data_IF_079664652871
#
_entry.id   IF_079664652871
#
_cell.length_a   1.000
_cell.length_b   1.000
_cell.length_c   1.000
_cell.angle_alpha   90.00
_cell.angle_beta   90.00
_cell.angle_gamma   90.00
#
_symmetry.space_group_name_H-M   'P 1'
#
loop_
_entity.id
_entity.type
_entity.pdbx_description
1 polymer ?
#
# COMPACT_ATOMS: atom_id res chain seq x y z
N UNK A 1 33.78 -6.52 -5.20
CA UNK A 1 33.30 -6.79 -4.84
C UNK A 1 31.93 -5.71 -4.13
N UNK A 2 31.90 -4.58 -4.76
CA UNK A 2 30.85 -3.71 -3.66
C UNK A 2 29.35 -4.37 -3.63
N UNK A 3 29.11 -4.59 -3.24
CA UNK A 3 27.80 -5.15 -2.55
C UNK A 3 26.88 -3.87 -2.83
N UNK A 4 26.06 -3.16 -3.69
CA UNK A 4 25.29 -2.03 -3.88
C UNK A 4 24.76 -2.10 -3.01
N UNK A 5 24.84 -1.13 -1.98
CA UNK A 5 23.28 -1.21 -1.05
C UNK A 5 22.34 -0.68 -2.03
N UNK A 6 21.50 -1.52 -2.42
CA UNK A 6 20.60 -1.13 -3.34
C UNK A 6 19.71 -1.27 -1.96
N UNK A 7 19.48 0.52 -1.48
CA UNK A 7 18.13 0.50 -0.43
C UNK A 7 17.01 0.35 -0.83
N UNK A 8 16.59 -1.06 -0.42
CA UNK A 8 15.50 -1.42 -0.76
C UNK A 8 14.86 -1.02 0.42
N UNK A 9 13.95 -0.38 -0.10
CA UNK A 9 12.75 0.37 0.77
C UNK A 9 11.93 -0.41 0.91
N UNK A 10 11.49 -1.98 1.66
CA UNK A 10 10.44 -2.74 1.70
C UNK A 10 9.11 -1.79 1.26
N UNK A 11 8.79 -0.32 1.65
CA UNK A 11 7.81 0.07 1.10
C UNK A 11 7.67 0.27 -0.76
N UNK A 12 8.98 0.53 -1.38
CA UNK A 12 8.93 0.68 -2.72
C UNK A 12 8.50 -0.54 -3.26
N UNK A 13 9.08 -1.77 -2.94
CA UNK A 13 8.59 -2.94 -3.16
C UNK A 13 7.09 -3.27 -3.09
N UNK A 14 6.66 -3.00 -2.07
CA UNK A 14 4.91 -3.42 -1.95
C UNK A 14 4.07 -1.77 -3.14
N UNK A 15 4.89 -0.94 -2.92
CA UNK A 15 3.79 -0.49 -3.91
C UNK A 15 4.18 0.04 -5.42
N UNK A 16 5.20 -1.25 -5.64
CA UNK A 16 5.24 -1.65 -7.05
C UNK A 16 4.70 -3.20 -7.41
N UNK A 17 4.42 -3.64 -6.27
CA UNK A 17 3.41 -4.81 -6.32
C UNK A 17 2.06 -4.80 -6.53
N UNK A 18 1.44 -4.01 -5.69
CA UNK A 18 0.40 -3.40 -5.58
C UNK A 18 0.20 -2.39 -7.09
N UNK A 19 0.85 -2.07 -7.76
CA UNK A 19 0.71 -1.21 -8.91
C UNK A 19 0.61 -2.26 -10.14
N UNK A 20 1.14 -3.93 -9.89
CA UNK A 20 1.34 -5.01 -10.78
C UNK A 20 -0.28 -5.31 -10.93
N UNK A 21 -0.52 -5.55 -9.48
CA UNK A 21 -1.76 -6.15 -9.26
C UNK A 21 -3.22 -5.11 -9.45
N UNK A 22 -2.87 -3.78 -9.44
CA UNK A 22 -3.87 -2.90 -9.22
C UNK A 22 -5.28 -2.90 -9.94
N UNK A 23 -5.18 -3.71 -11.12
CA UNK A 23 -6.60 -3.80 -12.24
C UNK A 23 -7.10 -5.25 -10.74
N UNK A 24 -6.60 -5.91 -10.39
CA UNK A 24 -7.38 -7.48 -9.75
C UNK A 24 -7.74 -6.63 -8.21
N UNK A 25 -6.70 -5.87 -7.87
CA UNK A 25 -7.24 -5.08 -6.19
C UNK A 25 -8.50 -4.20 -6.28
N UNK A 26 -8.38 -3.64 -7.64
CA UNK A 26 -9.45 -2.83 -7.89
C UNK A 26 -10.70 -3.66 -8.32
N UNK A 27 -10.88 -4.70 -8.83
CA UNK A 27 -12.02 -5.62 -8.52
C UNK A 27 -12.21 -6.03 -7.17
N UNK A 28 -11.76 -6.73 -6.46
CA UNK A 28 -11.55 -7.53 -5.60
C UNK A 28 -11.86 -6.56 -3.80
N UNK A 29 -10.96 -5.64 -4.05
CA UNK A 29 -11.01 -4.71 -2.65
C UNK A 29 -11.36 -3.23 -3.01
N UNK A 30 -12.51 -3.13 -3.99
CA UNK A 30 -12.80 -1.65 -4.23
C UNK A 30 -13.00 -0.87 -3.34
N UNK A 31 -12.39 0.28 -3.17
CA UNK A 31 -13.12 1.11 -2.17
C UNK A 31 -12.62 0.82 -0.37
N UNK A 32 -11.77 -0.47 0.04
CA UNK A 32 -11.25 -1.01 0.76
C UNK A 32 -9.84 -0.67 1.42
N UNK A 33 -9.61 -0.40 2.45
CA UNK A 33 -7.91 -0.16 3.00
C UNK A 33 -7.14 -1.43 2.89
N UNK A 34 -6.50 -1.49 1.92
CA UNK A 34 -5.97 -3.30 2.10
C UNK A 34 -4.58 -2.95 2.53
N UNK A 35 -3.84 -3.80 3.55
CA UNK A 35 -2.62 -3.58 3.68
C UNK A 35 -1.92 -4.91 3.20
N UNK A 36 -0.48 -4.07 2.32
CA UNK A 36 0.08 -5.44 1.75
C UNK A 36 1.35 -4.61 2.52
N UNK A 37 1.94 -6.37 2.36
CA UNK A 37 3.87 -6.94 2.76
C UNK A 37 4.04 -8.00 2.15
N UNK A 38 5.34 -8.24 1.72
CA UNK A 38 5.84 -9.25 1.33
C UNK A 38 5.00 -9.42 -0.58
N UNK A 39 5.05 -7.83 -0.84
CA UNK A 39 4.05 -8.19 -2.30
C UNK A 39 2.34 -8.83 -2.61
N UNK A 40 1.94 -8.86 -0.87
CA UNK A 40 0.70 -9.42 -1.04
C UNK A 40 -0.34 -9.10 -0.08
N UNK A 41 -1.69 -9.12 -0.59
CA UNK A 41 -2.81 -8.59 0.80
C UNK A 41 -2.27 -9.31 1.87
N UNK A 42 -1.99 -9.13 3.33
CA UNK A 42 -2.59 -9.76 4.36
C UNK A 42 -3.56 -9.19 5.11
N UNK A 43 -4.38 -8.17 4.30
CA UNK A 43 -5.56 -7.76 5.08
C UNK A 43 -6.79 -6.87 4.57
N UNK A 44 -7.49 -6.70 4.50
CA UNK A 44 -8.83 -5.77 3.92
C UNK A 44 -9.46 -5.36 4.57
N UNK A 45 -10.02 -4.19 4.70
CA UNK A 45 -10.45 -3.42 5.92
C UNK A 45 -11.42 -2.11 5.41
N UNK A 46 -12.44 -2.02 6.08
CA UNK A 46 -13.17 -0.41 5.44
C UNK A 46 -12.56 0.43 6.13
N UNK A 47 -11.79 0.75 7.07
CA UNK A 47 -11.43 2.32 7.52
C UNK A 47 -10.14 2.15 7.74
N UNK A 48 -9.30 3.31 7.31
CA UNK A 48 -7.67 3.08 7.85
C UNK A 48 -7.64 3.13 9.02
N UNK A 49 -8.36 3.46 9.97
CA UNK A 49 -7.71 3.09 11.54
C UNK A 49 -8.03 1.30 12.06
N UNK A 50 -9.05 0.62 11.07
CA UNK A 50 -9.09 -1.13 11.24
C UNK A 50 -7.63 -1.22 10.21
N UNK A 51 -7.35 -0.90 9.53
CA UNK A 51 -6.26 -1.22 8.68
C UNK A 51 -4.84 -1.16 9.55
N UNK A 52 -4.92 0.47 10.15
CA UNK A 52 -3.79 0.07 11.35
C UNK A 52 -3.97 -0.34 12.20
N UNK A 53 -4.61 -0.98 12.80
CA UNK A 53 -5.27 -1.24 14.02
C UNK A 53 -4.26 -2.81 13.59
N UNK A 54 -5.11 -3.26 12.42
CA UNK A 54 -4.72 -4.89 12.06
C UNK A 54 -3.12 -5.11 11.60
N UNK A 55 -2.80 -3.47 11.20
CA UNK A 55 -0.89 -3.76 11.01
C UNK A 55 0.12 -3.39 12.21
N UNK A 56 -0.78 -3.48 13.18
CA UNK A 56 -0.09 -3.50 15.00
C UNK A 56 -0.51 -4.98 15.36
N UNK A 57 -1.54 -5.36 15.33
CA UNK A 57 -1.85 -6.86 15.68
C UNK A 57 -0.93 -7.82 14.82
N UNK A 58 -0.80 -8.02 13.51
CA UNK A 58 0.37 -8.76 12.83
C UNK A 58 1.53 -8.22 13.22
N UNK A 59 2.14 -7.56 13.96
CA UNK A 59 3.49 -7.12 14.18
C UNK A 59 4.41 -6.46 13.26
N UNK A 60 3.54 -5.91 12.20
CA UNK A 60 3.54 -5.20 11.45
C UNK A 60 4.42 -3.82 11.61
N UNK A 61 4.78 -3.33 10.46
CA UNK A 61 5.31 -1.87 10.87
C UNK A 61 5.41 -0.97 9.62
N UNK A 62 4.91 0.32 9.69
CA UNK A 62 4.46 0.94 8.47
C UNK A 62 5.90 1.15 7.69
N UNK A 63 7.18 1.35 8.40
CA UNK A 63 7.98 1.09 7.24
C UNK A 63 8.35 0.21 6.13
N UNK A 64 7.76 -1.01 6.83
CA UNK A 64 7.75 -2.05 5.58
C UNK A 64 6.22 -2.73 4.70
N UNK A 65 5.19 -2.33 5.14
CA UNK A 65 4.05 -2.37 4.44
C UNK A 65 3.63 -0.95 4.19
N UNK A 66 2.32 -1.61 3.28
CA UNK A 66 1.92 -0.93 2.80
C UNK A 66 -0.20 -0.41 2.90
N UNK A 67 -0.49 0.64 3.44
CA UNK A 67 -1.64 1.03 3.82
C UNK A 67 -2.28 1.76 2.62
N UNK A 68 -3.36 1.55 1.65
CA UNK A 68 -3.66 2.13 0.62
C UNK A 68 -5.28 1.70 0.47
N UNK A 69 -6.05 2.78 0.46
CA UNK A 69 -7.21 2.63 -0.05
C UNK A 69 -7.28 2.27 -1.56
N UNK A 70 -8.08 1.14 -2.25
CA UNK A 70 -8.21 0.81 -3.39
C UNK A 70 -9.26 1.04 -4.24
N UNK A 71 -9.15 1.75 -5.45
CA UNK A 71 -9.64 2.21 -6.26
C UNK A 71 -9.81 4.05 -5.65
N UNK A 72 -9.47 4.43 -5.44
CA UNK A 72 -9.16 5.49 -5.07
C UNK A 72 -7.66 6.68 -5.50
N UNK A 73 -7.99 7.15 -6.89
CA UNK A 73 -6.78 7.79 -8.07
C UNK A 73 -6.31 8.93 -7.18
N UNK A 74 -5.27 8.62 -6.55
CA UNK A 74 -4.43 9.63 -5.85
C UNK A 74 -5.02 11.39 -6.73
N UNK A 75 -5.89 12.16 -6.16
CA UNK A 75 -6.14 13.70 -6.16
C UNK A 75 -5.16 14.08 -6.64
N UNK A 76 -4.69 14.09 -7.31
CA UNK A 76 -3.98 15.53 -8.31
C UNK A 76 -4.50 16.47 -8.01
N UNK A 77 -4.98 17.24 -6.58
CA UNK A 77 -5.61 18.60 -6.81
C UNK A 77 -4.38 19.98 -7.52
N UNK A 78 -4.57 19.47 -8.69
CA UNK A 78 -4.27 21.10 -9.19
C UNK A 78 -4.77 21.96 -9.06
N UNK A 79 -4.25 22.99 -8.21
CA UNK A 79 -4.63 24.23 -7.93
C UNK A 79 -3.67 25.17 -8.62
N UNK A 80 -4.19 25.27 -10.07
CA UNK A 80 -3.99 26.19 -10.95
C UNK A 80 -4.76 27.85 -10.03
N UNK A 81 -4.11 28.76 -9.81
CA UNK A 81 -3.86 29.90 -8.97
C UNK A 81 -4.67 30.55 -10.12
N UNK A 82 -5.67 31.00 -10.10
CA UNK A 82 -6.14 32.00 -10.80
C UNK A 82 -6.27 33.48 -10.09
#
# INVERSE_FOLDING_TARGET
MAVADRIEHPLLDQISAYEEQREELEMQYHGKWVVMHDGEVKGDYDTYDEAVAGLEEMGFSFFDCLVRQVGVEPAIILSFGS
#
